data_IF_195379892284
#
_entry.id   IF_195379892284
#
_cell.length_a   1.000
_cell.length_b   1.000
_cell.length_c   1.000
_cell.angle_alpha   90.00
_cell.angle_beta   90.00
_cell.angle_gamma   90.00
#
_symmetry.space_group_name_H-M   'P 1'
#
loop_
_entity.id
_entity.type
_entity.pdbx_description
1 polymer ?
#
# COMPACT_ATOMS: atom_id res chain seq x y z
N UNK A 1 20.26 -29.00 7.80
CA UNK A 1 20.02 -27.60 8.43
C UNK A 1 20.75 -26.90 7.89
N UNK A 2 20.63 -25.26 7.26
CA UNK A 2 21.49 -24.52 7.05
C UNK A 2 22.83 -24.00 7.66
N UNK A 3 24.05 -24.02 7.53
CA UNK A 3 24.79 -23.92 8.45
C UNK A 3 24.82 -22.43 9.27
N UNK A 4 24.52 -21.11 8.74
CA UNK A 4 24.67 -20.42 9.79
C UNK A 4 22.90 -19.47 8.83
N UNK A 5 23.11 -18.02 9.64
CA UNK A 5 21.98 -17.59 8.96
C UNK A 5 21.97 -17.07 8.29
N UNK A 6 22.90 -16.37 7.64
CA UNK A 6 23.28 -16.13 6.10
C UNK A 6 22.75 -16.92 4.83
N UNK A 7 22.72 -18.84 5.14
CA UNK A 7 22.37 -19.49 3.62
C UNK A 7 21.05 -19.97 4.45
N UNK A 8 20.67 -19.60 5.53
CA UNK A 8 19.18 -20.21 5.93
C UNK A 8 18.87 -18.56 5.23
N UNK A 9 18.72 -17.08 5.21
CA UNK A 9 18.50 -16.19 4.20
C UNK A 9 18.38 -16.32 3.27
N UNK A 10 19.58 -17.14 2.21
CA UNK A 10 19.68 -16.98 1.12
C UNK A 10 18.90 -18.38 0.38
N UNK A 11 18.36 -19.45 1.40
CA UNK A 11 17.41 -20.47 0.86
C UNK A 11 16.05 -19.68 0.53
N UNK A 12 15.95 -19.39 1.80
CA UNK A 12 14.18 -18.44 2.21
C UNK A 12 14.30 -17.51 1.09
N UNK A 13 15.32 -16.28 0.58
CA UNK A 13 15.39 -15.72 -0.33
C UNK A 13 14.76 -16.31 -1.86
N UNK A 14 15.11 -17.64 -2.23
CA UNK A 14 14.45 -18.41 -3.57
C UNK A 14 13.72 -18.73 -3.40
N UNK A 15 12.58 -18.88 -2.13
CA UNK A 15 11.23 -19.57 -1.85
C UNK A 15 10.33 -18.01 -0.86
N UNK A 16 11.03 -16.88 -1.09
CA UNK A 16 10.41 -15.48 -0.96
C UNK A 16 9.70 -15.07 -2.26
N UNK A 17 8.61 -14.17 -2.45
CA UNK A 17 8.06 -13.91 -3.47
C UNK A 17 9.23 -12.46 -3.98
N UNK A 18 9.52 -11.74 -5.14
CA UNK A 18 9.58 -10.57 -5.13
C UNK A 18 9.05 -9.74 -4.03
N UNK A 19 10.10 -8.99 -3.45
CA UNK A 19 9.65 -7.54 -3.18
C UNK A 19 10.39 -6.42 -3.49
N UNK A 20 9.55 -5.49 -4.51
CA UNK A 20 10.46 -4.57 -4.88
C UNK A 20 10.62 -3.34 -3.66
N UNK A 21 12.04 -2.97 -4.16
CA UNK A 21 11.65 -1.93 -3.25
C UNK A 21 11.98 -0.47 -3.76
N UNK A 22 10.97 0.26 -4.12
CA UNK A 22 10.96 1.37 -5.07
C UNK A 22 11.65 2.75 -4.34
N UNK A 23 12.07 3.47 -4.98
CA UNK A 23 12.43 4.78 -3.97
C UNK A 23 11.20 5.80 -4.14
N UNK A 24 10.70 6.89 -3.84
CA UNK A 24 9.60 7.92 -4.05
C UNK A 24 10.68 8.75 -3.50
N UNK A 25 9.60 10.08 -4.11
CA UNK A 25 9.85 12.03 -3.85
C UNK A 25 9.86 11.37 -2.25
N UNK A 26 10.18 12.44 -1.50
CA UNK A 26 9.68 12.85 -0.20
C UNK A 26 8.46 13.36 0.11
N UNK A 27 8.10 14.49 -1.06
CA UNK A 27 6.92 15.25 -1.48
C UNK A 27 5.72 14.51 -1.95
N UNK A 28 6.14 13.34 -2.38
CA UNK A 28 4.89 11.99 -2.72
C UNK A 28 4.91 12.68 -4.54
N UNK A 29 5.27 13.44 -5.48
CA UNK A 29 5.70 13.89 -6.86
C UNK A 29 5.60 12.60 -7.65
N UNK A 30 6.91 11.92 -7.45
CA UNK A 30 6.83 10.82 -8.29
C UNK A 30 7.45 9.36 -7.16
N UNK A 31 7.52 8.06 -8.03
CA UNK A 31 8.10 7.33 -8.08
C UNK A 31 9.62 7.03 -8.96
N UNK A 32 10.82 7.12 -8.40
CA UNK A 32 11.99 6.54 -8.97
C UNK A 32 12.13 4.94 -9.96
N UNK A 33 11.67 4.88 -10.50
CA UNK A 33 10.65 3.66 -11.39
C UNK A 33 10.48 3.77 -12.98
N UNK A 34 10.59 2.96 -13.86
CA UNK A 34 10.50 3.50 -15.08
C UNK A 34 12.01 3.89 -15.72
N UNK A 35 11.89 4.00 -17.52
CA UNK A 35 12.30 4.77 -17.87
C UNK A 35 12.65 6.13 -17.73
N UNK A 36 12.20 6.81 -17.45
CA UNK A 36 11.79 8.32 -17.48
C UNK A 36 12.38 8.47 -15.61
N UNK A 37 12.25 8.09 -14.47
CA UNK A 37 12.57 8.50 -13.63
C UNK A 37 13.32 7.25 -12.82
N UNK A 38 14.06 6.44 -12.95
CA UNK A 38 14.66 5.37 -12.46
C UNK A 38 16.30 5.72 -12.11
N UNK A 39 16.93 6.33 -13.13
CA UNK A 39 17.78 7.20 -12.76
C UNK A 39 18.44 8.69 -12.03
N UNK A 40 17.10 9.39 -11.73
CA UNK A 40 17.32 10.11 -11.47
C UNK A 40 17.54 10.53 -10.12
N UNK A 41 18.37 11.77 -9.46
CA UNK A 41 18.99 11.90 -7.89
C UNK A 41 17.93 13.10 -7.79
N UNK A 42 16.93 13.68 -8.29
CA UNK A 42 16.26 14.68 -7.54
C UNK A 42 15.24 14.58 -8.57
N UNK A 43 13.70 15.03 -7.36
CA UNK A 43 12.08 15.27 -8.26
C UNK A 43 12.44 15.96 -9.21
N UNK A 44 11.75 16.12 -10.63
CA UNK A 44 11.73 17.21 -11.72
C UNK A 44 10.34 17.77 -10.98
N UNK A 45 9.40 17.45 -10.39
CA UNK A 45 8.36 18.21 -10.21
C UNK A 45 8.49 18.76 -9.15
N UNK A 46 9.30 18.83 -7.96
CA UNK A 46 10.04 19.62 -6.64
C UNK A 46 11.56 19.71 -6.57
N UNK A 47 11.97 19.36 -7.14
CA UNK A 47 13.47 19.84 -6.69
C UNK A 47 13.94 18.96 -5.67
N UNK A 48 13.19 18.22 -4.89
CA UNK A 48 13.98 17.78 -3.55
C UNK A 48 14.92 16.51 -4.05
N UNK A 49 15.81 16.48 -3.13
CA UNK A 49 16.37 15.20 -3.15
C UNK A 49 15.93 13.83 -3.44
N UNK A 50 16.36 12.21 -3.94
CA UNK A 50 15.97 11.61 -3.62
C UNK A 50 16.43 10.83 -2.42
N UNK A 51 17.44 11.15 -2.04
CA UNK A 51 18.37 10.73 -0.87
C UNK A 51 18.25 12.20 0.35
N UNK A 52 18.38 10.59 1.31
CA UNK A 52 18.24 11.96 2.91
C UNK A 52 19.76 12.85 2.69
N UNK A 53 19.24 14.05 3.64
CA UNK A 53 20.43 15.05 3.81
C UNK A 53 21.00 14.48 5.21
N UNK A 54 21.76 15.61 5.84
CA UNK A 54 22.34 15.86 6.80
C UNK A 54 21.38 16.48 8.28
N UNK A 55 20.64 16.95 7.19
CA UNK A 55 19.42 17.42 8.35
C UNK A 55 18.47 16.92 8.52
N UNK A 56 18.28 15.90 7.77
CA UNK A 56 16.90 14.78 8.21
C UNK A 56 17.54 14.22 8.85
N UNK A 57 18.31 14.10 9.10
CA UNK A 57 19.13 12.97 10.46
C UNK A 57 19.32 13.57 11.84
N UNK A 58 19.35 15.05 11.67
CA UNK A 58 19.54 15.79 12.85
C UNK A 58 17.98 16.03 13.43
N UNK A 59 16.96 15.41 12.20
CA UNK A 59 15.89 16.02 12.89
C UNK A 59 15.06 14.91 13.49
N UNK A 60 15.73 13.63 12.75
CA UNK A 60 15.67 12.16 13.80
C UNK A 60 16.14 11.88 14.57
N UNK A 61 17.45 12.45 14.97
CA UNK A 61 17.99 12.28 16.25
C UNK A 61 17.08 13.36 17.29
N UNK A 62 16.84 14.45 16.92
CA UNK A 62 15.95 15.13 17.94
C UNK A 62 15.07 14.34 18.30
N UNK A 63 14.07 14.49 17.91
CA UNK A 63 12.60 12.90 18.17
C UNK A 63 13.12 11.87 18.44
N UNK A 64 14.34 11.06 18.29
CA UNK A 64 14.66 10.18 19.36
C UNK A 64 15.08 10.15 20.75
N UNK A 65 15.49 11.34 20.43
CA UNK A 65 16.34 11.41 21.71
C UNK A 65 15.30 12.53 23.13
N UNK A 66 14.11 13.33 22.37
CA UNK A 66 12.56 13.22 23.18
C UNK A 66 11.93 12.17 24.04
N UNK A 67 11.96 10.72 23.23
CA UNK A 67 11.39 10.27 23.23
C UNK A 67 12.15 9.02 24.88
N UNK A 68 13.39 9.24 24.81
CA UNK A 68 14.50 8.26 25.53
C UNK A 68 14.03 9.01 26.77
N UNK A 69 13.14 10.54 27.12
CA UNK A 69 13.41 10.63 28.38
C UNK A 69 14.63 11.33 29.54
N UNK A 70 15.70 11.93 28.56
CA UNK A 70 16.55 11.59 29.14
C UNK A 70 16.40 13.34 29.83
N UNK A 71 16.52 13.35 31.15
CA UNK A 71 16.91 14.78 31.69
C UNK A 71 18.31 15.28 31.45
N UNK A 72 18.24 16.51 30.61
CA UNK A 72 19.30 17.49 30.28
C UNK A 72 19.91 17.84 31.21
N UNK A 73 20.63 17.49 31.67
CA UNK A 73 21.91 18.17 32.75
C UNK A 73 22.17 19.48 32.11
N UNK A 74 21.77 20.90 32.39
CA UNK A 74 22.02 22.65 31.75
C UNK A 74 23.87 22.37 31.91
N UNK A 75 24.61 22.08 30.91
CA UNK A 75 25.69 22.84 30.34
C UNK A 75 25.98 24.08 30.06
N UNK A 76 27.00 24.55 30.78
CA UNK A 76 27.42 25.87 31.21
C UNK A 76 27.69 26.57 29.91
N UNK A 77 27.23 27.24 29.34
CA UNK A 77 27.89 28.33 28.11
C UNK A 77 29.06 28.87 28.34
N UNK A 78 30.42 27.95 27.95
CA UNK A 78 31.81 28.75 27.82
C UNK A 78 31.51 29.55 26.17
N UNK A 79 31.99 30.97 26.28
CA UNK A 79 31.83 31.76 25.01
C UNK A 79 33.66 31.38 24.85
N UNK A 80 34.18 31.08 23.84
CA UNK A 80 34.90 31.23 23.21
C UNK A 80 35.01 31.75 21.64
N UNK A 81 35.50 32.68 21.68
CA UNK A 81 35.41 33.15 19.68
C UNK A 81 36.79 32.40 19.09
N UNK A 82 36.15 31.42 18.41
CA UNK A 82 37.09 31.09 17.33
C UNK A 82 36.47 31.87 15.76
N UNK A 83 37.50 32.22 14.95
CA UNK A 83 37.70 32.41 13.69
C UNK A 83 36.83 31.25 12.97
N UNK A 84 36.24 32.24 11.61
CA UNK A 84 35.22 31.52 10.65
C UNK A 84 36.46 30.63 9.86
N UNK A 85 36.80 29.39 9.97
CA UNK A 85 36.96 28.56 8.64
C UNK A 85 35.51 27.85 8.15
N UNK A 86 35.30 27.99 7.11
CA UNK A 86 34.30 27.36 6.58
C UNK A 86 34.49 25.83 6.17
N UNK A 87 34.90 24.96 7.13
CA UNK A 87 34.98 23.51 6.92
C UNK A 87 33.66 23.42 6.15
N UNK A 88 33.87 22.82 4.79
CA UNK A 88 32.74 21.91 3.73
C UNK A 88 32.88 20.90 4.78
N UNK A 89 31.42 20.61 5.52
CA UNK A 89 31.20 19.49 6.43
C UNK A 89 30.54 18.58 5.41
N UNK A 90 31.42 17.73 4.88
CA UNK A 90 31.31 16.66 3.83
C UNK A 90 29.80 15.89 4.39
N UNK A 91 29.01 15.67 3.78
CA UNK A 91 27.40 15.35 3.69
C UNK A 91 28.25 13.83 3.64
N UNK A 92 28.56 13.37 4.99
CA UNK A 92 28.35 11.80 5.00
C UNK A 92 27.34 10.58 4.75
N UNK A 93 26.04 11.51 4.97
CA UNK A 93 24.91 10.52 4.41
C UNK A 93 24.53 10.82 3.02
N UNK A 94 24.84 11.63 2.36
CA UNK A 94 24.89 11.35 1.17
C UNK A 94 25.77 10.98 0.31
N UNK A 95 26.48 9.94 0.62
CA UNK A 95 27.48 9.11 0.58
C UNK A 95 27.15 7.73 0.16
N UNK A 96 26.25 7.31 1.37
CA UNK A 96 25.54 6.94 1.51
C UNK A 96 24.59 6.18 0.16
N UNK A 97 23.68 7.04 -0.32
CA UNK A 97 22.52 7.10 -0.95
C UNK A 97 21.31 6.31 0.18
N UNK A 98 21.31 6.80 1.29
CA UNK A 98 20.20 6.28 2.01
C UNK A 98 18.81 7.01 1.51
N UNK A 99 18.14 6.30 0.59
CA UNK A 99 16.62 7.07 0.12
C UNK A 99 15.84 7.81 1.25
N UNK A 100 15.02 9.21 0.53
CA UNK A 100 14.56 9.80 1.71
C UNK A 100 13.25 9.15 1.71
N UNK A 101 12.48 8.60 0.99
CA UNK A 101 11.10 7.43 0.90
C UNK A 101 11.08 6.27 0.05
N UNK A 102 10.87 5.04 0.80
CA UNK A 102 10.87 4.24 0.45
C UNK A 102 9.38 3.36 0.10
N UNK A 103 8.67 3.56 -1.20
CA UNK A 103 7.69 2.08 -0.63
C UNK A 103 8.26 0.84 -0.69
N UNK A 104 7.62 -0.12 -0.19
CA UNK A 104 7.49 -1.72 -1.11
C UNK A 104 6.67 -2.10 -1.49
N UNK A 105 6.64 -2.66 -2.66
CA UNK A 105 5.88 -3.41 -3.57
C UNK A 105 6.01 -4.90 -3.66
N UNK A 106 4.71 -5.37 -3.65
CA UNK A 106 4.64 -6.92 -3.45
C UNK A 106 3.95 -7.11 -4.62
N UNK A 107 4.01 -7.90 -5.80
CA UNK A 107 3.55 -8.18 -6.48
C UNK A 107 2.38 -9.11 -6.53
N UNK A 108 1.18 -8.87 -7.39
CA UNK A 108 -0.09 -9.75 -6.81
C UNK A 108 -0.11 -11.24 -7.68
N UNK A 109 0.57 -10.85 -8.93
CA UNK A 109 0.25 -12.35 -9.38
C UNK A 109 1.30 -13.60 -9.19
N UNK A 110 2.32 -13.09 -8.31
CA UNK A 110 2.86 -14.04 -7.77
C UNK A 110 2.56 -14.83 -6.39
N UNK A 111 1.90 -13.83 -5.88
CA UNK A 111 0.86 -14.47 -4.60
C UNK A 111 -0.04 -15.42 -4.55
N UNK A 112 -0.88 -14.97 -6.00
CA UNK A 112 -1.95 -15.35 -6.71
C UNK A 112 -1.23 -16.74 -7.22
N UNK A 113 -0.03 -16.77 -7.72
CA UNK A 113 0.47 -18.50 -8.36
C UNK A 113 0.83 -19.21 -7.28
N UNK A 114 1.23 -18.74 -5.95
CA UNK A 114 1.72 -19.50 -4.78
C UNK A 114 -0.05 -19.78 -3.85
N UNK A 115 -1.07 -19.24 -4.39
CA UNK A 115 -1.90 -19.68 -4.11
C UNK A 115 -2.74 -20.70 -4.65
N UNK A 116 -2.63 -20.81 -6.40
CA UNK A 116 -2.93 -21.89 -6.87
C UNK A 116 -2.49 -23.18 -7.06
N UNK A 117 -0.68 -23.22 -6.55
CA UNK A 117 0.02 -23.80 -6.47
C UNK A 117 -0.02 -25.32 -5.22
N UNK A 118 -0.95 -24.64 -4.26
CA UNK A 118 -1.61 -25.64 -3.59
C UNK A 118 -2.83 -26.05 -4.17
N UNK A 119 -2.65 -27.34 -3.80
CA UNK A 119 -4.96 -28.02 -4.24
C UNK A 119 -5.99 -27.24 -3.17
N UNK A 120 -5.46 -27.47 -1.80
CA UNK A 120 -6.56 -26.94 -1.31
C UNK A 120 -6.89 -25.24 -1.46
N UNK A 121 -5.89 -24.76 -1.73
CA UNK A 121 -5.94 -23.30 -1.72
C UNK A 121 -6.92 -23.22 -3.11
N UNK A 122 -6.36 -23.62 -4.15
CA UNK A 122 -6.85 -23.86 -5.23
C UNK A 122 -8.23 -23.82 -5.29
N UNK A 123 -8.55 -24.88 -4.61
CA UNK A 123 -9.90 -25.30 -4.64
C UNK A 123 -11.34 -24.51 -3.81
N UNK A 124 -10.40 -23.62 -2.79
CA UNK A 124 -11.11 -22.23 -2.61
C UNK A 124 -11.06 -21.14 -3.15
N UNK A 125 -10.25 -21.34 -4.03
CA UNK A 125 -10.50 -19.86 -4.95
C UNK A 125 -11.67 -19.91 -5.74
N UNK A 126 -12.01 -20.86 -6.11
CA UNK A 126 -14.00 -21.23 -6.53
C UNK A 126 -15.01 -21.69 -5.62
N UNK A 127 -14.56 -21.30 -4.43
CA UNK A 127 -15.72 -21.37 -3.20
C UNK A 127 -17.14 -20.86 -3.42
N UNK A 128 -16.86 -19.80 -3.76
CA UNK A 128 -18.29 -18.84 -3.99
C UNK A 128 -19.08 -19.25 -5.01
N UNK A 129 -18.06 -19.99 -6.23
CA UNK A 129 -19.42 -20.50 -7.22
C UNK A 129 -19.37 -22.00 -7.00
N UNK A 130 -19.21 -22.68 -5.80
CA UNK A 130 -19.70 -24.11 -5.12
C UNK A 130 -20.62 -24.35 -4.54
N UNK A 131 -20.84 -25.59 -4.40
CA UNK A 131 -22.31 -25.90 -3.89
C UNK A 131 -21.92 -25.62 -2.50
N UNK A 132 -21.31 -25.87 -1.69
CA UNK A 132 -20.85 -25.33 -0.43
C UNK A 132 -21.67 -24.08 -0.21
N UNK A 133 -21.46 -23.09 -0.96
CA UNK A 133 -22.05 -21.45 -0.85
C UNK A 133 -23.63 -21.50 -1.55
N UNK A 134 -24.26 -21.92 -0.72
CA UNK A 134 -25.82 -22.27 -1.39
C UNK A 134 -26.44 -20.67 -0.97
N UNK A 135 -27.00 -20.45 -2.16
CA UNK A 135 -27.79 -18.85 -2.36
C UNK A 135 -29.00 -19.34 -2.01
N UNK A 136 -29.14 -19.07 -0.71
CA UNK A 136 -30.66 -19.26 0.39
C UNK A 136 -31.23 -17.70 0.52
N UNK A 137 -31.05 -16.62 -0.01
CA UNK A 137 -31.74 -15.44 0.11
C UNK A 137 -31.36 -14.64 1.08
N UNK A 138 -30.10 -14.91 1.90
CA UNK A 138 -29.47 -14.63 3.30
C UNK A 138 -28.29 -14.17 2.35
N UNK A 139 -27.97 -12.60 2.78
CA UNK A 139 -26.57 -11.86 2.58
C UNK A 139 -25.77 -12.84 3.45
N UNK A 140 -24.56 -13.60 3.52
CA UNK A 140 -23.58 -13.55 4.09
C UNK A 140 -22.09 -13.62 3.75
N UNK A 141 -22.20 -13.87 2.34
CA UNK A 141 -20.93 -13.37 1.02
C UNK A 141 -21.09 -12.39 0.05
N UNK A 142 -20.27 -11.40 -0.44
CA UNK A 142 -20.39 -10.49 -1.25
C UNK A 142 -21.03 -11.01 -2.65
N UNK A 143 -20.75 -12.73 -3.19
CA UNK A 143 -21.37 -12.80 -3.96
C UNK A 143 -22.93 -12.92 -3.42
N UNK A 144 -23.51 -12.90 -2.84
CA UNK A 144 -24.83 -12.77 -2.48
C UNK A 144 -25.81 -12.17 -2.66
N UNK A 145 -24.84 -10.90 -3.04
CA UNK A 145 -25.17 -9.05 -3.06
C UNK A 145 -25.34 -9.07 -4.85
N UNK A 146 -26.04 -7.94 -5.07
CA UNK A 146 -26.86 -7.45 -6.18
C UNK A 146 -25.41 -7.05 -6.90
N UNK A 147 -24.66 -6.23 -6.80
CA UNK A 147 -23.53 -5.55 -6.97
C UNK A 147 -22.44 -6.46 -8.21
N UNK A 148 -22.59 -7.97 -7.19
CA UNK A 148 -22.04 -9.28 -7.81
C UNK A 148 -22.47 -9.85 -8.54
N UNK A 149 -24.24 -9.94 -8.67
CA UNK A 149 -24.92 -10.41 -9.95
C UNK A 149 -24.91 -9.25 -11.21
N UNK A 150 -25.10 -8.13 -10.82
CA UNK A 150 -24.94 -7.18 -11.73
C UNK A 150 -23.80 -7.70 -12.61
N UNK A 151 -23.04 -7.26 -11.53
CA UNK A 151 -21.50 -7.40 -12.32
C UNK A 151 -21.15 -8.75 -13.59
N UNK A 152 -21.41 -9.93 -12.88
CA UNK A 152 -21.86 -11.16 -13.20
C UNK A 152 -22.71 -11.03 -15.27
N UNK A 153 -23.64 -10.72 -14.45
CA UNK A 153 -24.46 -10.23 -16.06
C UNK A 153 -23.76 -9.51 -17.32
N UNK A 154 -23.07 -8.34 -16.41
CA UNK A 154 -22.04 -7.64 -17.49
C UNK A 154 -21.18 -7.83 -18.20
N UNK A 155 -20.61 -8.54 -17.59
CA UNK A 155 -19.12 -9.42 -17.67
C UNK A 155 -18.85 -10.94 -17.47
N UNK A 156 -20.13 -11.02 -18.09
CA UNK A 156 -19.92 -12.56 -18.56
C UNK A 156 -18.63 -13.89 -18.78
N UNK A 157 -17.90 -13.13 -19.64
CA UNK A 157 -16.64 -13.37 -20.16
C UNK A 157 -15.45 -13.56 -19.00
N UNK A 158 -15.67 -12.94 -17.83
CA UNK A 158 -15.10 -12.88 -16.37
C UNK A 158 -16.09 -13.93 -15.64
N UNK A 159 -17.27 -14.01 -15.90
CA UNK A 159 -17.97 -14.76 -14.76
C UNK A 159 -17.92 -16.06 -15.15
N UNK A 160 -17.67 -16.71 -15.74
CA UNK A 160 -17.92 -18.17 -16.81
C UNK A 160 -16.72 -18.96 -16.46
N UNK A 161 -15.34 -17.98 -15.85
CA UNK A 161 -14.22 -18.42 -14.99
C UNK A 161 -14.34 -18.26 -13.15
N UNK A 162 -14.90 -19.26 -12.96
CA UNK A 162 -14.74 -19.10 -10.90
C UNK A 162 -13.65 -18.74 -10.50
N UNK A 163 -12.32 -19.20 -11.39
CA UNK A 163 -11.56 -18.79 -10.58
C UNK A 163 -10.59 -17.41 -10.82
N UNK A 164 -11.62 -16.77 -11.72
CA UNK A 164 -11.05 -15.28 -11.94
C UNK A 164 -11.44 -14.43 -10.66
N UNK A 165 -10.45 -13.89 -9.90
CA UNK A 165 -10.29 -13.05 -8.68
C UNK A 165 -10.75 -11.37 -8.45
N UNK A 166 -11.48 -11.41 -7.36
CA UNK A 166 -12.53 -10.15 -7.04
C UNK A 166 -12.00 -9.48 -5.72
N UNK A 167 -11.28 -8.96 -6.16
CA UNK A 167 -10.14 -7.87 -5.01
C UNK A 167 -11.50 -6.69 -4.09
N UNK A 168 -11.24 -6.96 -2.76
CA UNK A 168 -11.08 -5.73 -2.33
C UNK A 168 -9.98 -5.27 -1.38
N UNK A 169 -9.85 -3.93 -2.18
CA UNK A 169 -9.01 -2.89 -1.85
C UNK A 169 -8.72 -1.93 -0.18
N UNK A 170 -8.33 -2.21 0.70
CA UNK A 170 -8.46 -1.25 1.70
C UNK A 170 -6.86 -0.80 2.14
N UNK A 171 -7.00 0.44 2.66
CA UNK A 171 -5.84 1.33 2.63
C UNK A 171 -6.02 1.50 4.18
N UNK A 172 -5.07 2.25 5.19
CA UNK A 172 -5.40 3.35 6.39
C UNK A 172 -3.74 3.46 6.28
N UNK A 173 -3.86 4.89 7.40
CA UNK A 173 -2.34 5.01 8.16
C UNK A 173 -2.27 4.50 9.47
N UNK A 174 -1.49 3.79 9.64
CA UNK A 174 -1.06 3.20 11.02
C UNK A 174 0.39 3.68 11.49
N UNK A 175 -0.04 4.24 12.38
CA UNK A 175 1.32 4.49 13.61
C UNK A 175 2.08 3.07 14.39
N UNK A 176 3.45 2.39 13.67
CA UNK A 176 3.61 1.37 13.51
C UNK A 176 4.20 1.50 14.76
N UNK A 177 4.78 3.17 15.85
CA UNK A 177 5.35 2.74 17.17
C UNK A 177 4.34 2.89 18.45
N UNK A 178 4.59 2.76 19.11
CA UNK A 178 3.60 2.42 20.07
C UNK A 178 3.27 3.80 20.74
N UNK A 179 4.43 4.46 20.52
CA UNK A 179 4.22 6.21 21.08
C UNK A 179 3.07 6.78 20.48
N UNK A 180 2.02 7.31 21.54
CA UNK A 180 1.03 8.46 21.11
C UNK A 180 1.51 9.69 20.49
N UNK A 181 2.75 10.10 21.25
CA UNK A 181 3.23 11.11 20.59
C UNK A 181 4.13 11.03 19.50
N UNK A 182 4.44 10.03 18.42
CA UNK A 182 4.88 9.96 17.02
C UNK A 182 3.88 10.50 16.31
N UNK A 183 4.64 11.24 15.29
CA UNK A 183 3.18 11.64 14.23
C UNK A 183 3.46 10.47 13.07
N UNK A 184 4.24 9.63 13.08
CA UNK A 184 5.01 8.55 11.93
C UNK A 184 3.53 7.82 11.49
N UNK A 185 3.10 8.08 10.32
CA UNK A 185 2.35 7.52 9.93
C UNK A 185 2.74 6.37 8.37
N UNK A 186 2.96 4.61 8.48
CA UNK A 186 2.97 4.45 7.43
C UNK A 186 1.62 3.92 6.91
N UNK A 187 1.47 3.62 5.86
CA UNK A 187 0.35 3.04 5.03
C UNK A 187 0.58 1.90 4.04
N UNK A 188 -0.16 0.67 4.68
CA UNK A 188 0.34 -0.28 3.97
C UNK A 188 -1.22 -0.21 2.71
N UNK A 189 -1.25 -0.83 2.01
CA UNK A 189 -2.14 -1.38 0.65
C UNK A 189 -2.32 -2.57 0.42
N UNK A 190 -3.76 -2.99 1.31
CA UNK A 190 -4.43 -4.49 1.68
C UNK A 190 -5.18 -4.54 0.06
N UNK A 191 -4.64 -6.04 -0.17
CA UNK A 191 -5.82 -6.80 -0.92
C UNK A 191 -6.79 -7.87 -0.62
N UNK A 192 -8.24 -7.99 -0.60
CA UNK A 192 -8.73 -8.97 -0.12
C UNK A 192 -9.42 -9.79 -0.98
N UNK A 193 -9.68 -11.61 -0.92
CA UNK A 193 -9.78 -12.17 -2.25
C UNK A 193 -11.09 -12.49 -1.40
N UNK A 194 -12.10 -12.05 -2.46
CA UNK A 194 -13.68 -12.24 -2.47
C UNK A 194 -14.57 -13.44 -2.56
N UNK A 195 -13.30 -14.27 -3.64
CA UNK A 195 -13.59 -15.90 -4.02
C UNK A 195 -13.75 -16.94 -2.78
N UNK A 196 -13.08 -16.54 -1.61
CA UNK A 196 -12.50 -17.07 -0.92
C UNK A 196 -14.08 -17.55 0.44
N UNK A 197 -13.87 -18.55 1.15
CA UNK A 197 -15.49 -18.35 2.19
C UNK A 197 -15.16 -17.26 3.18
N UNK A 198 -15.93 -17.02 3.68
CA UNK A 198 -16.18 -15.07 4.67
C UNK A 198 -15.12 -16.05 6.13
N UNK A 199 -15.06 -16.77 6.26
CA UNK A 199 -14.31 -17.53 7.64
C UNK A 199 -12.56 -17.52 7.13
N UNK A 200 -12.06 -17.07 5.70
CA UNK A 200 -10.96 -17.42 5.67
C UNK A 200 -10.34 -15.88 4.98
N UNK A 201 -11.17 -15.10 4.65
CA UNK A 201 -11.01 -13.77 3.72
C UNK A 201 -10.38 -12.85 4.87
N UNK A 202 -10.17 -13.20 6.24
CA UNK A 202 -9.41 -12.17 6.96
C UNK A 202 -7.89 -13.26 7.78
N UNK A 203 -8.40 -14.10 7.18
CA UNK A 203 -6.79 -14.92 7.52
C UNK A 203 -5.31 -13.88 7.19
N UNK A 204 -4.18 -14.23 7.70
CA UNK A 204 -2.98 -13.51 7.43
C UNK A 204 -2.91 -14.65 6.08
N UNK A 205 -2.78 -16.11 5.92
CA UNK A 205 -2.65 -16.50 4.61
C UNK A 205 -3.08 -15.43 3.64
N UNK A 206 -4.18 -15.04 3.13
CA UNK A 206 -5.13 -14.82 2.52
C UNK A 206 -5.58 -13.47 2.31
N UNK A 207 -4.65 -12.44 3.02
CA UNK A 207 -4.56 -11.16 3.23
C UNK A 207 -3.52 -10.94 2.06
N UNK A 208 -3.19 -10.36 1.49
CA UNK A 208 -2.65 -9.97 0.33
C UNK A 208 -1.95 -8.41 0.74
N UNK A 209 -0.97 -8.08 1.65
CA UNK A 209 0.01 -6.86 1.83
C UNK A 209 0.54 -6.83 0.46
N UNK A 210 -0.08 -5.80 -0.95
CA UNK A 210 0.19 -4.91 -1.98
C UNK A 210 1.39 -3.83 -1.74
N UNK A 211 1.21 -2.96 -1.34
CA UNK A 211 1.91 -1.95 -1.20
C UNK A 211 1.99 -1.61 0.48
N UNK A 212 3.39 -0.86 0.61
CA UNK A 212 3.79 -0.67 1.72
C UNK A 212 4.54 1.25 2.20
N UNK A 213 4.06 1.84 2.14
CA UNK A 213 4.86 3.09 2.32
C UNK A 213 4.99 3.38 3.79
N UNK A 214 6.77 3.84 3.91
CA UNK A 214 7.58 3.69 4.68
C UNK A 214 6.93 5.01 5.87
N UNK A 215 6.26 5.98 5.58
CA UNK A 215 6.31 6.87 5.86
C UNK A 215 7.55 8.39 5.98
N UNK A 216 7.48 8.85 7.00
CA UNK A 216 6.81 9.29 8.16
C UNK A 216 5.37 10.21 7.92
N UNK A 217 5.06 10.70 6.79
CA UNK A 217 4.03 11.69 6.26
C UNK A 217 3.11 10.69 5.62
N UNK A 218 2.35 11.03 5.54
CA UNK A 218 0.64 10.32 4.87
C UNK A 218 1.34 10.86 3.58
N UNK A 219 0.62 9.67 2.41
CA UNK A 219 0.50 10.49 1.03
C UNK A 219 -0.56 11.59 0.99
N UNK A 220 -0.97 11.84 1.33
CA UNK A 220 -2.51 12.89 1.66
C UNK A 220 -2.71 12.50 -0.27
N UNK A 221 -2.90 13.28 -0.87
CA UNK A 221 -4.08 13.45 -2.14
C UNK A 221 -3.13 12.95 -3.43
N UNK A 222 -2.47 12.72 -3.45
CA UNK A 222 -0.82 12.13 -3.99
C UNK A 222 -0.63 10.17 -4.27
N UNK A 223 -1.68 9.62 -3.91
CA UNK A 223 -2.00 8.41 -3.41
C UNK A 223 -2.01 7.45 -4.59
N UNK A 224 -2.48 8.33 -5.78
CA UNK A 224 -2.46 7.48 -7.02
C UNK A 224 -0.97 7.35 -7.60
N UNK A 225 0.04 8.00 -7.23
CA UNK A 225 1.59 7.94 -7.18
C UNK A 225 1.80 6.61 -6.66
N UNK A 226 1.66 6.07 -5.84
CA UNK A 226 1.69 4.93 -4.70
C UNK A 226 1.31 3.49 -5.58
N UNK A 227 -0.15 3.95 -5.84
CA UNK A 227 -0.52 3.36 -6.58
C UNK A 227 -0.66 2.28 -7.83
N UNK A 228 0.40 3.49 -8.70
CA UNK A 228 0.61 3.01 -10.04
C UNK A 228 0.86 1.34 -10.26
N UNK A 229 2.25 0.78 -9.88
CA UNK A 229 2.48 -0.31 -9.91
C UNK A 229 1.47 -1.20 -9.72
N UNK A 230 0.52 -1.11 -8.46
CA UNK A 230 -0.37 -2.33 -8.51
C UNK A 230 -1.82 -1.83 -9.93
N UNK A 231 -2.01 -0.70 -10.33
CA UNK A 231 -2.81 -0.58 -11.37
C UNK A 231 -2.18 -0.94 -12.21
N UNK A 232 -1.05 -1.16 -12.63
CA UNK A 232 -0.37 -1.65 -13.65
C UNK A 232 -0.80 -3.40 -13.61
N UNK A 233 -0.05 -3.68 -12.76
CA UNK A 233 -0.80 -5.45 -12.54
C UNK A 233 -2.26 -5.76 -12.75
N UNK A 234 -3.19 -4.69 -12.57
CA UNK A 234 -4.08 -4.86 -12.53
C UNK A 234 -4.85 -4.45 -13.50
N UNK A 235 -4.27 -4.18 -14.41
CA UNK A 235 -4.44 -3.78 -15.35
C UNK A 235 -4.09 -4.67 -16.66
N UNK A 236 -3.07 -5.51 -16.49
CA UNK A 236 -2.72 -6.89 -17.54
C UNK A 236 -3.71 -8.56 -16.40
N UNK A 237 -4.08 -8.08 -15.63
CA UNK A 237 -4.75 -9.58 -15.00
C UNK A 237 -6.46 -9.05 -15.59
N UNK A 238 -6.67 -7.79 -15.61
CA UNK A 238 -8.00 -7.34 -16.60
C UNK A 238 -7.96 -7.58 -17.73
N UNK A 239 -7.15 -7.05 -18.64
CA UNK A 239 -7.28 -6.67 -20.36
C UNK A 239 -6.79 -8.39 -20.97
N UNK A 240 -5.57 -8.98 -20.19
CA UNK A 240 -4.68 -9.89 -21.03
C UNK A 240 -5.33 -10.88 -20.06
N UNK A 241 -5.16 -10.67 -18.57
CA UNK A 241 -4.64 -12.45 -18.00
C UNK A 241 -3.30 -12.63 -18.18
N UNK A 242 -3.10 -13.64 -17.42
CA UNK A 242 -1.96 -14.79 -16.48
C UNK A 242 -2.05 -15.70 -16.71
N UNK A 243 -0.96 -17.05 -17.29
CA UNK A 243 -1.33 -18.27 -17.37
C UNK A 243 -1.09 -18.44 -15.72
N UNK A 244 -2.09 -19.53 -15.09
CA UNK A 244 -1.86 -20.28 -14.26
C UNK A 244 -1.79 -21.87 -14.19
N UNK A 245 -1.08 -22.36 -13.12
CA UNK A 245 -1.30 -23.62 -12.98
C UNK A 245 -2.14 -23.78 -11.86
N UNK A 246 -3.13 -24.66 -12.44
CA UNK A 246 -4.24 -25.16 -10.70
C UNK A 246 -4.05 -26.36 -10.91
N UNK A 247 -3.53 -26.79 -9.20
CA UNK A 247 -2.43 -28.19 -8.65
C UNK A 247 -4.17 -28.76 -8.15
N UNK A 248 -5.18 -28.13 -8.15
CA UNK A 248 -6.38 -28.43 -8.03
C UNK A 248 -6.80 -28.84 -8.73
N UNK A 249 -7.14 -28.61 -10.09
CA UNK A 249 -8.06 -29.00 -11.26
C UNK A 249 -6.54 -29.80 -12.48
N UNK A 250 -5.62 -29.92 -12.13
CA UNK A 250 -4.51 -30.35 -12.78
C UNK A 250 -4.05 -29.45 -14.26
N UNK A 251 -4.42 -28.68 -14.44
CA UNK A 251 -4.66 -27.20 -15.48
C UNK A 251 -4.54 -26.08 -15.38
N UNK A 252 -3.99 -25.85 -16.45
CA UNK A 252 -3.45 -24.61 -16.64
C UNK A 252 -4.94 -23.53 -17.27
N UNK A 253 -5.01 -22.45 -16.94
CA UNK A 253 -5.97 -21.66 -17.92
C UNK A 253 -4.85 -20.15 -17.12
N UNK A 254 -6.32 -19.18 -17.91
CA UNK A 254 -5.49 -17.60 -17.55
C UNK A 254 -6.76 -17.00 -16.81
N UNK A 255 -5.80 -16.59 -16.14
CA UNK A 255 -6.70 -16.11 -14.73
C UNK A 255 -6.57 -14.59 -14.79
N UNK A 256 -8.00 -14.16 -14.51
CA UNK A 256 -8.11 -12.42 -14.77
C UNK A 256 -8.57 -12.14 -13.67
N UNK A 257 -8.30 -10.95 -13.25
CA UNK A 257 -8.53 -10.14 -11.71
C UNK A 257 -9.44 -8.51 -12.23
N UNK A 258 -9.97 -8.48 -10.70
CA UNK A 258 -10.44 -7.10 -11.06
C UNK A 258 -10.75 -6.75 -9.47
N UNK A 259 -10.33 -5.28 -9.37
CA UNK A 259 -10.51 -4.19 -7.88
C UNK A 259 -12.43 -4.05 -8.04
N UNK A 260 -12.89 -5.08 -7.28
CA UNK A 260 -14.23 -5.32 -7.07
C UNK A 260 -15.04 -4.08 -6.28
N UNK A 261 -14.33 -3.87 -4.90
CA UNK A 261 -14.94 -2.65 -4.25
C UNK A 261 -13.49 -1.91 -3.64
N UNK A 262 -13.65 -1.14 -2.49
CA UNK A 262 -13.35 -0.83 -1.95
C UNK A 262 -13.54 -0.30 -0.35
N UNK A 263 -12.86 -1.07 0.74
CA UNK A 263 -13.08 -0.69 2.00
C UNK A 263 -12.21 -0.06 2.70
N UNK A 264 -12.78 1.08 3.15
CA UNK A 264 -11.91 1.98 3.95
C UNK A 264 -12.89 3.02 5.01
N UNK A 265 -12.38 3.38 5.74
CA UNK A 265 -12.92 4.78 6.79
C UNK A 265 -13.13 5.58 5.66
N UNK A 266 -13.95 6.78 6.44
CA UNK A 266 -14.06 7.94 5.38
C UNK A 266 -12.92 8.45 5.52
N UNK A 267 -11.70 8.70 6.53
CA UNK A 267 -11.02 9.61 5.93
C UNK A 267 -9.24 9.18 4.64
N UNK A 268 -9.67 7.07 5.21
CA UNK A 268 -8.97 6.64 4.05
C UNK A 268 -9.49 6.84 2.95
N UNK A 269 -10.83 6.83 2.44
CA UNK A 269 -11.66 7.05 1.15
C UNK A 269 -11.39 8.39 0.67
N UNK A 270 -11.01 9.64 1.42
CA UNK A 270 -10.54 11.09 0.87
C UNK A 270 -9.25 10.87 0.31
N UNK A 271 -8.24 10.35 0.79
CA UNK A 271 -7.30 9.81 0.72
C UNK A 271 -7.16 9.24 -1.26
N UNK A 272 -7.75 8.03 -0.84
CA UNK A 272 -8.21 7.35 -2.11
C UNK A 272 -8.46 8.31 -2.95
N UNK A 273 -9.73 8.61 -2.93
CA UNK A 273 -10.35 9.60 -4.05
C UNK A 273 -10.22 10.98 -4.60
N UNK A 274 -8.98 11.14 -4.15
CA UNK A 274 -8.53 12.48 -4.20
C UNK A 274 -9.16 13.72 -3.63
N UNK A 275 -10.42 13.44 -2.97
CA UNK A 275 -10.82 14.20 -2.66
C UNK A 275 -10.71 15.18 -1.66
N UNK A 276 -10.94 16.80 -1.29
CA UNK A 276 -10.55 17.64 -0.67
C UNK A 276 -12.14 17.49 0.39
N UNK A 277 -11.67 18.03 2.13
CA UNK A 277 -12.65 18.40 2.48
C UNK A 277 -13.36 19.81 2.24
N UNK A 278 -14.73 20.33 1.91
CA UNK A 278 -15.45 21.03 1.65
C UNK A 278 -16.73 21.05 1.32
N UNK A 279 -17.04 21.86 0.26
CA UNK A 279 -18.29 21.83 -0.29
C UNK A 279 -18.88 20.07 -0.87
N UNK A 280 -17.94 19.69 -1.69
CA UNK A 280 -18.07 18.63 -1.82
C UNK A 280 -17.30 17.16 -1.63
N UNK A 281 -17.15 17.08 -0.22
CA UNK A 281 -16.98 16.81 1.00
C UNK A 281 -17.65 14.87 0.95
N UNK A 282 -18.24 14.79 0.18
CA UNK A 282 -18.47 13.27 -0.10
C UNK A 282 -18.64 12.78 -1.54
N UNK A 283 -17.30 11.26 -0.96
CA UNK A 283 -17.25 10.73 -2.39
C UNK A 283 -17.89 9.89 -3.28
N UNK A 284 -19.47 9.90 -2.54
CA UNK A 284 -20.18 9.24 -3.55
C UNK A 284 -21.55 10.30 -3.85
N UNK A 285 -21.57 11.63 -3.30
CA UNK A 285 -22.65 12.24 -4.04
C UNK A 285 -21.93 13.09 -4.78
N UNK A 286 -20.70 13.90 -4.34
CA UNK A 286 -19.61 14.28 -5.06
C UNK A 286 -20.21 15.89 -5.46
N UNK A 287 -20.86 15.97 -7.04
CA UNK A 287 -21.25 17.42 -7.16
C UNK A 287 -22.64 17.68 -6.44
N UNK A 288 -22.92 16.81 -6.02
CA UNK A 288 -24.27 16.60 -5.46
C UNK A 288 -24.47 16.36 -3.83
N UNK A 289 -23.19 16.42 -3.08
CA UNK A 289 -23.34 17.04 -1.95
C UNK A 289 -23.83 17.78 -0.93
N UNK A 290 -24.97 17.65 -0.20
CA UNK A 290 -26.03 18.58 0.64
C UNK A 290 -24.74 19.08 1.67
N UNK A 291 -24.62 20.31 1.96
CA UNK A 291 -24.05 21.50 3.09
C UNK A 291 -24.16 22.35 3.53
N UNK A 292 -23.86 22.61 4.79
CA UNK A 292 -24.01 23.24 5.18
C UNK A 292 -23.15 24.42 5.90
N UNK A 293 -23.49 25.71 6.04
CA UNK A 293 -21.88 26.35 6.41
C UNK A 293 -22.58 26.97 7.41
N UNK A 294 -21.81 26.65 9.01
CA UNK A 294 -21.61 27.33 10.15
C UNK A 294 -21.25 28.62 10.00
N UNK A 295 -21.63 30.01 10.44
CA UNK A 295 -21.34 31.16 10.33
C UNK A 295 -20.79 31.26 11.27
N UNK A 296 -20.91 30.95 12.57
CA UNK A 296 -19.89 30.98 13.64
C UNK A 296 -18.35 30.78 13.87
N UNK A 297 -18.25 29.06 12.99
CA UNK A 297 -17.24 28.72 12.96
C UNK A 297 -16.15 28.62 11.69
N UNK A 298 -17.19 29.51 10.85
CA UNK A 298 -16.69 29.38 9.27
C UNK A 298 -16.25 27.89 8.70
N UNK A 299 -16.62 27.08 9.15
CA UNK A 299 -17.20 25.51 9.00
C UNK A 299 -18.12 25.10 7.59
N UNK A 300 -17.81 24.39 6.91
CA UNK A 300 -18.40 23.87 6.11
C UNK A 300 -18.89 22.35 7.00
N UNK A 301 -20.08 22.18 7.13
CA UNK A 301 -20.91 20.60 7.36
C UNK A 301 -20.71 20.29 6.20
N UNK A 302 -20.81 18.59 5.65
CA UNK A 302 -21.54 18.13 4.49
C UNK A 302 -21.99 17.02 5.56
#
# INVERSE_FOLDING_TARGET
MPANTYYANKLISLLTMDVEKIHACRNHCILYRGDDYKDLESCPKCGASRYKTNKDYREEECVASVSKGKKRKKAKKKTSKSTSKEKEEVDYYALKKIPALVMWYLPVVDRLRCLFANPEDAKLMSWHASDEHKNNGKLRHPADGKQWQDFNDNHRDFADEPRNVRFALSTDGMNPFAERSSKHSTWPVILTIYNLPPWLMQKRKYILLTILISGPTQPGVDMDVFLEPLMEDMKILWETGVQMLDEYRKGSFTLRAILFVTINDYPALFTLSGQFKGKVGCTVCIDGTAYVSLSASKKIVT
#
